data_IF_800280682125
#
_entry.id   IF_800280682125
#
_cell.length_a   1.000
_cell.length_b   1.000
_cell.length_c   1.000
_cell.angle_alpha   90.00
_cell.angle_beta   90.00
_cell.angle_gamma   90.00
#
_symmetry.space_group_name_H-M   'P 1'
#
loop_
_entity.id
_entity.type
_entity.pdbx_description
1 polymer ?
#
# COMPACT_ATOMS: atom_id res chain seq x y z
N UNK A 1 -4.59 -22.81 18.39
CA UNK A 1 -5.69 -23.50 17.81
C UNK A 1 -6.43 -23.05 16.72
N UNK A 2 -6.94 -21.98 16.47
CA UNK A 2 -7.44 -20.93 15.39
C UNK A 2 -6.17 -20.68 14.40
N UNK A 3 -5.02 -20.36 14.84
CA UNK A 3 -4.33 -20.01 13.77
C UNK A 3 -3.58 -21.21 13.58
N UNK A 4 -3.50 -22.76 14.08
CA UNK A 4 -2.85 -23.76 13.05
C UNK A 4 -4.35 -24.33 11.70
N UNK A 5 -5.68 -23.98 12.56
CA UNK A 5 -6.82 -24.31 11.38
C UNK A 5 -6.94 -23.67 9.66
N UNK A 6 -6.76 -22.40 10.48
CA UNK A 6 -6.29 -21.38 8.95
C UNK A 6 -5.17 -21.84 8.24
N UNK A 7 -3.74 -21.78 8.91
CA UNK A 7 -2.44 -22.40 8.38
C UNK A 7 -2.96 -23.78 7.56
N UNK A 8 -3.22 -24.72 7.93
CA UNK A 8 -3.59 -26.05 7.36
C UNK A 8 -4.75 -25.61 6.14
N UNK A 9 -5.66 -25.07 6.18
CA UNK A 9 -6.37 -24.40 5.27
C UNK A 9 -6.03 -23.87 4.03
N UNK A 10 -5.22 -22.41 4.82
CA UNK A 10 -4.32 -21.96 3.08
C UNK A 10 -3.22 -22.92 2.89
N UNK A 11 -2.51 -23.39 2.96
CA UNK A 11 -1.46 -25.21 2.93
C UNK A 11 -2.60 -25.81 1.89
N UNK A 12 -3.65 -26.48 2.29
CA UNK A 12 -4.19 -27.43 1.37
C UNK A 12 -4.97 -26.68 0.22
N UNK A 13 -5.08 -25.46 0.18
CA UNK A 13 -6.13 -24.46 -0.79
C UNK A 13 -5.05 -23.46 -1.43
N UNK A 14 -3.81 -23.39 -1.47
CA UNK A 14 -3.07 -22.59 -2.10
C UNK A 14 -2.68 -22.69 -3.37
N UNK A 15 -3.06 -23.86 -3.74
CA UNK A 15 -2.88 -23.88 -5.37
C UNK A 15 -4.20 -22.95 -5.79
N UNK A 16 -5.17 -22.75 -5.27
CA UNK A 16 -6.68 -21.97 -5.73
C UNK A 16 -6.22 -20.65 -5.96
N UNK A 17 -5.67 -20.31 -4.92
CA UNK A 17 -5.13 -18.86 -4.51
C UNK A 17 -3.93 -18.23 -4.83
N UNK A 18 -2.56 -18.90 -4.78
CA UNK A 18 -1.79 -18.67 -5.72
C UNK A 18 -1.28 -19.20 -7.03
N UNK A 19 -0.34 -18.55 -8.29
CA UNK A 19 0.09 -18.90 -9.31
C UNK A 19 1.04 -20.29 -8.57
N UNK A 20 0.88 -21.51 -9.56
CA UNK A 20 1.58 -22.24 -9.83
C UNK A 20 3.26 -21.74 -10.01
N UNK A 21 4.47 -22.76 -9.15
CA UNK A 21 5.81 -22.65 -9.48
C UNK A 21 6.06 -22.66 -10.46
N UNK A 22 4.90 -23.07 -11.42
CA UNK A 22 5.47 -23.36 -13.25
C UNK A 22 4.98 -22.58 -13.89
N UNK A 23 4.06 -21.63 -13.68
CA UNK A 23 3.36 -20.30 -14.13
C UNK A 23 2.69 -20.62 -15.55
N UNK A 24 1.69 -21.58 -15.56
CA UNK A 24 1.21 -21.80 -16.31
C UNK A 24 0.52 -20.22 -16.99
N UNK A 25 0.17 -20.17 -18.87
CA UNK A 25 -0.53 -19.04 -18.98
C UNK A 25 -2.09 -18.94 -18.54
N UNK A 26 -2.78 -20.06 -17.66
CA UNK A 26 -4.16 -20.11 -17.07
C UNK A 26 -3.71 -19.72 -15.85
N UNK A 27 -2.66 -19.67 -14.48
CA UNK A 27 -2.68 -18.18 -13.45
C UNK A 27 -2.37 -17.14 -13.78
N UNK A 28 -2.65 -16.79 -15.07
CA UNK A 28 -2.22 -15.44 -15.04
C UNK A 28 -3.75 -14.34 -15.27
N UNK A 29 -4.78 -15.54 -15.76
CA UNK A 29 -5.96 -15.05 -16.41
C UNK A 29 -7.20 -15.56 -15.14
N UNK A 30 -6.65 -16.64 -14.18
CA UNK A 30 -8.13 -17.27 -12.85
C UNK A 30 -9.03 -16.05 -12.67
N UNK A 31 -10.20 -16.09 -13.29
CA UNK A 31 -11.11 -15.51 -13.04
C UNK A 31 -10.91 -15.08 -11.28
N UNK A 32 -11.06 -14.38 -10.51
CA UNK A 32 -11.09 -14.11 -9.03
C UNK A 32 -9.73 -14.42 -8.65
N UNK A 33 -8.52 -15.20 -9.08
CA UNK A 33 -7.21 -15.33 -9.10
C UNK A 33 -6.38 -14.00 -8.67
N UNK A 34 -5.59 -14.47 -7.74
CA UNK A 34 -4.61 -13.45 -6.82
C UNK A 34 -3.48 -12.95 -8.18
N UNK A 35 -3.44 -12.67 -9.37
CA UNK A 35 -2.47 -11.74 -9.85
C UNK A 35 -1.90 -11.26 -9.37
N UNK A 36 -0.52 -11.49 -9.44
CA UNK A 36 0.48 -10.86 -8.72
C UNK A 36 1.46 -9.67 -9.33
N UNK A 37 0.97 -8.39 -9.37
CA UNK A 37 0.87 -7.43 -10.52
C UNK A 37 2.49 -6.95 -10.36
N UNK A 38 3.82 -6.89 -8.76
CA UNK A 38 4.99 -7.26 -8.88
C UNK A 38 5.81 -7.94 -7.74
N UNK A 39 6.43 -8.18 -7.88
CA UNK A 39 7.23 -9.22 -6.91
C UNK A 39 9.23 -8.50 -6.69
N UNK A 40 9.38 -8.71 -5.90
CA UNK A 40 10.63 -8.10 -5.54
C UNK A 40 11.40 -8.43 -3.88
N UNK A 41 12.65 -9.06 -3.88
CA UNK A 41 13.21 -9.04 -2.60
C UNK A 41 13.02 -8.19 -1.25
N UNK A 42 12.85 -6.99 -1.40
CA UNK A 42 12.17 -6.10 -0.03
C UNK A 42 11.17 -5.11 -0.67
N UNK A 43 10.54 -4.80 -0.13
CA UNK A 43 9.45 -3.81 -0.06
C UNK A 43 9.31 -2.84 1.77
N UNK A 44 9.00 -1.41 1.39
CA UNK A 44 8.56 -0.38 2.08
C UNK A 44 7.34 -0.06 2.06
N UNK A 45 6.19 -0.10 2.85
CA UNK A 45 5.29 0.34 3.07
C UNK A 45 4.68 1.09 3.82
N UNK A 46 4.06 2.70 3.35
CA UNK A 46 3.04 3.80 4.15
C UNK A 46 2.16 3.51 4.53
N UNK A 47 1.33 3.02 3.21
CA UNK A 47 -0.33 3.28 3.24
C UNK A 47 -0.46 2.16 2.15
N UNK A 48 -1.76 1.71 2.01
CA UNK A 48 -2.20 1.01 0.64
C UNK A 48 -2.17 1.39 -0.23
N UNK A 49 -1.34 1.15 -1.81
CA UNK A 49 -0.69 1.43 -2.74
C UNK A 49 0.16 2.89 -2.70
N UNK A 50 0.63 2.84 -1.55
CA UNK A 50 2.06 4.09 -1.07
C UNK A 50 2.97 3.25 -0.78
N UNK A 51 4.22 2.73 -1.45
CA UNK A 51 5.04 2.11 -1.03
C UNK A 51 6.28 1.93 -2.22
N UNK A 52 7.57 1.09 -1.88
CA UNK A 52 8.38 1.38 -2.19
C UNK A 52 9.09 -0.40 -2.35
N UNK A 53 9.30 -0.93 -3.56
CA UNK A 53 9.72 -2.49 -3.83
C UNK A 53 11.06 -2.20 -4.47
N UNK A 54 11.48 -3.08 -4.02
CA UNK A 54 12.93 -3.14 -4.70
C UNK A 54 13.32 -4.43 -5.48
N UNK A 55 13.97 -4.17 -6.99
CA UNK A 55 13.56 -5.41 -7.68
C UNK A 55 15.11 -6.17 -8.05
N UNK A 56 15.97 -5.68 -7.10
CA UNK A 56 17.69 -6.38 -7.15
C UNK A 56 18.16 -5.29 -6.03
N UNK A 57 18.85 -6.12 -5.08
CA UNK A 57 19.98 -5.99 -3.91
C UNK A 57 20.98 -4.57 -4.79
N UNK A 58 20.97 -4.38 -6.24
CA UNK A 58 21.46 -3.25 -6.25
C UNK A 58 21.19 -1.59 -6.58
N UNK A 59 20.20 -1.06 -5.69
CA UNK A 59 19.33 -0.14 -5.26
C UNK A 59 18.22 0.34 -6.80
N UNK A 60 18.25 -0.51 -7.45
CA UNK A 60 16.62 -0.73 -8.32
C UNK A 60 15.48 -0.46 -7.82
N UNK A 61 14.92 0.13 -7.48
CA UNK A 61 13.92 0.55 -6.68
C UNK A 61 12.45 1.40 -7.74
N UNK A 62 11.17 0.62 -7.45
CA UNK A 62 9.77 1.22 -7.80
C UNK A 62 9.02 1.33 -6.79
N UNK A 63 8.95 3.01 -6.86
CA UNK A 63 8.10 3.69 -6.35
C UNK A 63 6.10 3.64 -6.65
N UNK A 64 5.45 3.19 -6.04
CA UNK A 64 4.23 3.57 -6.24
C UNK A 64 3.72 4.57 -4.88
N UNK A 65 3.33 5.71 -5.49
CA UNK A 65 2.18 6.61 -4.67
C UNK A 65 0.41 6.40 -5.17
N UNK A 66 -0.08 6.93 -4.58
CA UNK A 66 -1.21 7.04 -5.55
C UNK A 66 -1.56 8.43 -4.66
N UNK A 67 -2.42 9.20 -5.42
CA UNK A 67 -2.63 10.80 -5.88
C UNK A 67 -1.57 11.69 -6.02
N UNK A 68 -0.21 11.18 -6.11
CA UNK A 68 0.43 11.99 -6.76
C UNK A 68 0.91 11.56 -8.03
N UNK A 69 1.21 13.08 -8.89
CA UNK A 69 1.85 12.68 -9.94
C UNK A 69 3.29 12.70 -9.93
N UNK A 70 3.54 11.56 -10.42
CA UNK A 70 5.17 11.11 -10.02
C UNK A 70 5.77 11.68 -11.44
N UNK A 71 5.41 11.85 -12.31
CA UNK A 71 5.68 12.95 -13.82
C UNK A 71 6.40 13.93 -13.26
N UNK A 72 5.45 14.52 -12.37
CA UNK A 72 5.27 16.33 -12.07
C UNK A 72 6.77 16.02 -10.38
N UNK A 73 6.18 15.05 -9.89
CA UNK A 73 6.93 15.19 -8.22
C UNK A 73 7.36 14.06 -8.21
N UNK A 74 9.05 14.32 -8.70
CA UNK A 74 10.13 13.10 -8.52
C UNK A 74 10.41 12.94 -7.06
N UNK A 75 9.47 11.80 -6.47
CA UNK A 75 9.97 11.37 -5.16
C UNK A 75 10.90 10.29 -5.11
N UNK A 76 11.87 10.66 -4.08
CA UNK A 76 13.28 9.85 -4.23
C UNK A 76 12.73 8.89 -2.74
N UNK A 77 13.74 7.61 -2.51
CA UNK A 77 13.88 6.69 -1.72
C UNK A 77 13.76 7.32 -0.24
N UNK A 78 15.13 8.65 -0.13
CA UNK A 78 15.13 9.30 1.15
C UNK A 78 13.98 10.06 1.72
N UNK A 79 13.46 10.85 1.16
CA UNK A 79 12.12 11.71 1.93
C UNK A 79 10.87 10.61 1.84
N UNK A 80 11.26 9.03 1.61
CA UNK A 80 10.23 8.16 2.29
C UNK A 80 10.93 7.87 3.50
N UNK A 81 12.41 7.52 3.84
CA UNK A 81 13.35 7.17 5.22
C UNK A 81 13.16 8.24 5.80
N UNK A 82 13.21 9.65 5.16
CA UNK A 82 12.96 10.73 6.64
C UNK A 82 11.65 11.20 6.62
N UNK A 83 10.54 11.17 6.27
CA UNK A 83 9.50 10.45 6.65
C UNK A 83 8.63 9.85 8.10
N UNK A 84 9.62 8.32 7.83
CA UNK A 84 9.58 7.05 8.31
C UNK A 84 10.13 7.52 10.06
N UNK A 85 11.25 7.92 9.86
CA UNK A 85 12.08 8.38 10.58
C UNK A 85 12.27 9.66 11.18
N UNK A 86 12.17 10.98 10.71
CA UNK A 86 11.58 12.02 11.16
C UNK A 86 10.04 12.62 11.30
N UNK A 87 9.65 11.64 10.72
CA UNK A 87 7.98 12.28 10.44
C UNK A 87 7.70 13.25 9.53
N UNK A 88 8.83 13.27 8.91
CA UNK A 88 8.95 14.79 7.81
C UNK A 88 7.90 14.14 6.31
N UNK A 89 7.40 15.52 6.48
CA UNK A 89 5.80 15.50 5.62
C UNK A 89 6.63 16.12 4.50
N UNK A 90 6.34 15.46 3.02
CA UNK A 90 6.64 16.07 1.85
C UNK A 90 5.32 16.21 1.17
N UNK A 91 5.50 17.97 0.56
CA UNK A 91 4.29 18.46 -0.07
C UNK A 91 3.96 17.91 -1.68
N UNK A 92 3.43 17.84 -2.01
CA UNK A 92 3.37 17.45 -3.98
C UNK A 92 2.43 18.49 -4.55
N UNK A 93 3.00 19.03 -5.60
CA UNK A 93 1.32 19.65 -6.50
C UNK A 93 0.99 18.82 -7.40
N UNK A 94 -0.40 18.57 -7.11
CA UNK A 94 -1.09 17.97 -8.52
C UNK A 94 -1.73 19.07 -9.48
N UNK A 95 -1.33 19.05 -10.67
CA UNK A 95 -2.27 19.61 -11.94
C UNK A 95 -3.43 18.71 -11.92
N UNK A 96 -4.88 19.76 -12.01
CA UNK A 96 -5.67 19.05 -12.63
C UNK A 96 -6.96 20.11 -13.41
N UNK A 97 -7.42 19.50 -14.50
CA UNK A 97 -8.69 20.63 -15.26
C UNK A 97 -9.41 20.41 -14.33
N UNK A 98 -10.08 21.88 -14.21
CA UNK A 98 -11.22 22.41 -13.78
C UNK A 98 -11.73 23.59 -14.16
N UNK A 99 -13.76 23.93 -14.28
CA UNK A 99 -13.60 24.46 -14.66
C UNK A 99 -13.87 26.10 -13.98
N UNK A 100 -13.93 27.50 -14.08
CA UNK A 100 -13.77 27.96 -13.03
C UNK A 100 -14.19 29.33 -14.11
N UNK A 101 -15.15 29.80 -13.46
CA UNK A 101 -16.14 31.26 -14.37
C UNK A 101 -16.31 30.66 -15.83
N UNK A 102 -17.19 29.44 -16.05
CA UNK A 102 -17.58 29.28 -17.36
C UNK A 102 -16.37 28.43 -18.29
N UNK A 103 -14.73 28.61 -17.76
CA UNK A 103 -14.01 28.36 -18.71
C UNK A 103 -13.14 27.24 -18.36
N UNK A 104 -12.85 26.08 -19.12
CA UNK A 104 -11.66 25.23 -18.43
C UNK A 104 -10.48 25.94 -18.43
N UNK A 105 -9.80 25.47 -17.01
CA UNK A 105 -8.29 26.18 -16.72
C UNK A 105 -7.88 24.92 -15.76
N UNK A 106 -6.23 25.17 -15.59
CA UNK A 106 -5.85 24.02 -15.12
C UNK A 106 -5.53 24.45 -13.50
N UNK A 107 -5.69 23.82 -12.57
CA UNK A 107 -5.82 24.00 -11.24
C UNK A 107 -4.25 23.48 -10.84
N UNK A 108 -3.58 23.94 -10.02
CA UNK A 108 -2.39 23.45 -9.56
C UNK A 108 -3.14 23.55 -7.37
N UNK A 109 -2.92 22.20 -6.96
CA UNK A 109 -3.22 22.25 -5.95
C UNK A 109 -2.00 21.24 -5.30
N UNK A 110 -1.77 22.12 -4.36
CA UNK A 110 -0.72 21.72 -3.06
C UNK A 110 -1.29 20.77 -2.03
N UNK A 111 -0.64 19.45 -2.31
CA UNK A 111 -1.51 18.47 -1.30
C UNK A 111 -0.16 18.02 -0.10
N UNK A 112 -0.34 17.26 0.82
CA UNK A 112 0.61 16.13 1.35
C UNK A 112 0.83 15.22 0.36
N UNK A 113 2.05 14.56 -0.35
CA UNK A 113 2.15 13.54 -1.13
C UNK A 113 2.93 11.98 -0.02
N UNK A 114 3.96 12.50 0.98
CA UNK A 114 4.43 11.14 1.51
C UNK A 114 4.07 12.26 2.78
N UNK A 115 3.54 10.93 3.76
CA UNK A 115 2.91 11.42 4.65
C UNK A 115 3.18 10.06 5.65
N UNK A 116 3.52 10.20 7.56
CA UNK A 116 3.77 9.06 8.07
C UNK A 116 2.48 8.05 7.70
N UNK A 117 2.45 7.18 8.80
CA UNK A 117 2.17 5.88 8.68
C UNK A 117 0.11 5.99 8.98
N UNK A 118 -0.56 6.09 8.13
CA UNK A 118 -1.70 6.46 8.01
C UNK A 118 -2.61 4.87 8.59
N UNK A 119 -2.59 4.46 9.76
CA UNK A 119 -2.89 3.26 10.12
C UNK A 119 -4.20 4.05 10.44
N UNK A 120 -5.34 3.03 9.37
CA UNK A 120 -6.66 3.31 9.56
C UNK A 120 -7.67 2.28 10.35
N UNK A 121 -6.92 1.37 10.97
CA UNK A 121 -7.02 0.14 11.08
C UNK A 121 -6.31 -1.06 12.35
N UNK A 122 -7.02 -1.05 13.31
CA UNK A 122 -6.20 -2.53 14.04
C UNK A 122 -6.49 -3.79 14.36
N UNK A 123 -5.89 -4.37 13.73
CA UNK A 123 -6.72 -5.87 13.83
C UNK A 123 -6.03 -6.43 14.95
N UNK A 124 -7.23 -7.13 15.49
CA UNK A 124 -7.43 -7.65 16.93
C UNK A 124 -6.79 -9.35 17.06
N UNK A 125 -6.55 -10.01 17.98
CA UNK A 125 -6.36 -10.87 17.91
C UNK A 125 -7.14 -11.94 17.45
N UNK A 126 -8.49 -11.66 17.92
CA UNK A 126 -9.84 -12.58 16.85
C UNK A 126 -9.46 -12.47 15.30
N UNK A 127 -8.70 -11.97 14.72
CA UNK A 127 -8.70 -11.16 13.22
C UNK A 127 -9.66 -10.21 13.02
N UNK A 128 -10.15 -9.81 13.80
CA UNK A 128 -11.53 -8.65 13.67
C UNK A 128 -10.62 -7.36 13.22
N UNK A 129 -11.21 -6.61 12.73
CA UNK A 129 -11.27 -4.83 12.46
C UNK A 129 -11.77 -3.92 12.83
N UNK A 130 -10.44 -3.71 13.62
CA UNK A 130 -11.46 -2.10 14.56
C UNK A 130 -10.32 -0.71 14.00
N UNK A 131 -11.59 0.06 14.03
CA UNK A 131 -10.96 1.73 13.71
C UNK A 131 -9.81 1.90 14.08
N UNK A 132 -9.00 2.46 13.73
CA UNK A 132 -7.57 2.88 14.23
C UNK A 132 -8.27 4.54 14.99
N UNK A 133 -7.97 4.58 16.04
CA UNK A 133 -8.15 5.99 17.38
C UNK A 133 -6.80 6.17 18.10
N UNK A 134 -6.62 7.53 17.89
CA UNK A 134 -4.79 8.17 18.35
C UNK A 134 -5.02 7.60 20.23
N UNK A 135 -4.04 6.58 20.27
CA UNK A 135 -3.99 6.80 21.47
C UNK A 135 -4.32 5.84 22.22
N UNK A 136 -5.61 4.85 21.40
CA UNK A 136 -6.36 3.52 21.95
C UNK A 136 -5.09 2.45 21.39
N UNK A 137 -4.83 1.27 21.95
CA UNK A 137 -4.15 0.05 21.85
C UNK A 137 -5.11 -1.25 21.57
N UNK A 138 -4.79 -2.19 20.51
CA UNK A 138 -5.52 -3.50 20.78
C UNK A 138 -6.00 -3.74 22.01
N UNK A 139 -5.64 -3.55 23.12
CA UNK A 139 -6.21 -3.87 24.74
C UNK A 139 -7.71 -3.36 24.96
N UNK A 140 -7.63 -1.66 24.19
CA UNK A 140 -8.57 -1.12 24.84
C UNK A 140 -9.75 -1.40 24.35
N UNK A 141 -9.77 -2.20 23.13
CA UNK A 141 -11.14 -3.09 22.86
C UNK A 141 -11.65 -4.42 23.43
N UNK A 142 -12.48 -4.07 23.40
CA UNK A 142 -13.52 -5.21 24.22
C UNK A 142 -14.18 -5.82 22.91
N UNK A 143 -14.42 -7.20 23.19
CA UNK A 143 -15.04 -8.35 22.63
C UNK A 143 -15.80 -8.78 23.34
N UNK A 144 -17.21 -8.14 22.11
CA UNK A 144 -18.37 -9.52 23.21
C UNK A 144 -18.38 -11.02 22.25
#
# INVERSE_FOLDING_TARGET
>A
MLLQVIEIFYNENAKNFFPTIRGEFYDDKKILGLAIERQGPSMITLAPKNYIIFKNYCDDSKIKQKGVNQKINKITKDQIVDCINVGKITQCTNMRLGQKNHQMCQLSIEKNGITGIHNKMIVLENQSCCPFMYGITAKDYSYA
#
